data_IF_510302840595
#
_entry.id   IF_510302840595
#
_cell.length_a   1.000
_cell.length_b   1.000
_cell.length_c   1.000
_cell.angle_alpha   90.00
_cell.angle_beta   90.00
_cell.angle_gamma   90.00
#
_symmetry.space_group_name_H-M   'P 1'
#
loop_
_entity.id
_entity.type
_entity.pdbx_description
1 polymer ?
#
# COMPACT_ATOMS: atom_id res chain seq x y z
N UNK A 1 28.30 11.52 -7.86
CA UNK A 1 27.76 11.54 -9.08
C UNK A 1 26.66 11.03 -9.51
N UNK A 2 25.87 9.74 -8.34
CA UNK A 2 24.50 9.75 -8.72
C UNK A 2 23.76 11.02 -8.87
N UNK A 3 23.92 12.23 -8.18
CA UNK A 3 22.87 13.40 -8.18
C UNK A 3 23.01 14.18 -9.52
N UNK A 4 23.74 13.80 -10.39
CA UNK A 4 23.93 14.40 -11.68
C UNK A 4 23.39 13.82 -12.74
N UNK A 5 22.67 12.49 -12.45
CA UNK A 5 21.93 11.47 -13.64
C UNK A 5 20.50 11.43 -13.50
N UNK A 6 20.09 12.47 -12.46
CA UNK A 6 18.51 11.88 -12.16
C UNK A 6 17.94 12.92 -13.47
N UNK A 7 16.30 12.50 -13.50
CA UNK A 7 15.67 13.13 -14.31
C UNK A 7 15.41 14.56 -13.78
N UNK A 8 15.12 15.61 -14.77
CA UNK A 8 14.56 17.22 -14.03
C UNK A 8 13.85 17.17 -14.30
N UNK A 9 12.39 17.48 -13.70
CA UNK A 9 11.03 17.19 -13.43
C UNK A 9 10.51 18.45 -12.93
N UNK A 10 9.64 19.11 -13.97
CA UNK A 10 9.04 20.50 -13.69
C UNK A 10 7.81 20.34 -13.73
N UNK A 11 6.86 20.45 -12.86
CA UNK A 11 5.46 20.60 -13.19
C UNK A 11 4.97 22.55 -14.07
N UNK A 12 4.22 22.14 -15.03
CA UNK A 12 4.22 23.47 -16.06
C UNK A 12 2.51 23.64 -15.95
N UNK A 13 1.57 22.66 -15.17
CA UNK A 13 0.41 23.42 -15.09
C UNK A 13 -0.16 22.00 -14.06
N UNK A 14 -1.06 22.38 -13.27
CA UNK A 14 -1.28 23.63 -12.96
C UNK A 14 -0.32 24.14 -11.92
N UNK A 15 -0.58 25.83 -11.74
CA UNK A 15 0.56 26.69 -10.99
C UNK A 15 0.05 26.80 -9.34
N UNK A 16 1.41 26.29 -8.84
CA UNK A 16 1.45 26.36 -7.28
C UNK A 16 0.27 27.21 -6.77
N UNK A 17 -0.59 26.82 -5.74
CA UNK A 17 -1.28 27.54 -5.01
C UNK A 17 -2.63 27.86 -5.73
N UNK A 18 -2.69 27.40 -7.05
CA UNK A 18 -4.11 28.27 -8.04
C UNK A 18 -5.27 27.16 -7.18
N UNK A 19 -6.15 27.47 -6.80
CA UNK A 19 -7.29 27.30 -6.99
C UNK A 19 -7.95 26.49 -7.98
N UNK A 20 -8.17 25.12 -8.07
CA UNK A 20 -9.01 24.45 -8.32
C UNK A 20 -10.57 24.02 -8.56
N UNK A 21 -11.53 24.32 -9.33
CA UNK A 21 -13.06 24.22 -9.08
C UNK A 21 -13.81 22.75 -9.68
N UNK A 22 -12.60 22.31 -10.65
CA UNK A 22 -13.24 21.01 -11.40
C UNK A 22 -12.44 20.07 -9.96
N UNK A 23 -13.36 18.54 -10.38
CA UNK A 23 -12.74 17.54 -10.01
C UNK A 23 -11.57 16.80 -10.57
N UNK A 24 -11.16 17.15 -11.91
CA UNK A 24 -10.62 16.42 -12.63
C UNK A 24 -9.59 17.19 -12.89
N UNK A 25 -8.15 17.78 -12.76
CA UNK A 25 -7.02 18.58 -13.29
C UNK A 25 -6.61 17.81 -14.26
N UNK A 26 -5.79 18.78 -15.24
CA UNK A 26 -4.95 18.58 -16.43
C UNK A 26 -3.96 18.98 -15.96
N UNK A 27 -3.11 17.91 -15.24
CA UNK A 27 -1.23 17.68 -15.06
C UNK A 27 -0.72 17.92 -15.84
N UNK A 28 -0.07 18.44 -15.97
CA UNK A 28 1.49 18.68 -17.10
C UNK A 28 2.60 19.21 -16.51
N UNK A 29 3.26 18.11 -17.17
CA UNK A 29 5.21 18.11 -16.71
C UNK A 29 6.07 18.39 -17.53
N UNK A 30 7.26 19.03 -17.61
CA UNK A 30 8.24 18.84 -18.49
C UNK A 30 9.70 17.72 -18.15
N UNK A 31 9.84 16.91 -18.63
CA UNK A 31 11.10 15.90 -17.95
C UNK A 31 12.10 16.28 -18.74
N UNK A 32 13.25 16.52 -18.52
CA UNK A 32 14.37 16.60 -19.21
C UNK A 32 15.68 15.13 -18.79
N UNK A 33 16.00 14.36 -19.53
CA UNK A 33 16.85 13.07 -19.60
C UNK A 33 18.14 13.60 -19.96
N UNK A 34 19.32 13.22 -19.91
CA UNK A 34 20.44 13.31 -20.16
C UNK A 34 20.60 12.28 -21.91
N UNK A 35 21.48 12.19 -22.44
CA UNK A 35 21.63 11.76 -23.12
C UNK A 35 22.18 9.98 -22.78
N UNK A 36 21.80 9.30 -23.93
CA UNK A 36 21.96 7.72 -23.29
C UNK A 36 21.01 7.34 -22.30
N UNK A 37 20.66 8.19 -21.78
CA UNK A 37 19.10 7.79 -20.74
C UNK A 37 17.82 7.39 -21.25
N UNK A 38 17.17 6.53 -21.22
CA UNK A 38 16.14 6.17 -21.41
C UNK A 38 14.98 6.52 -20.47
N UNK A 39 13.85 7.24 -21.09
CA UNK A 39 13.00 7.67 -19.95
C UNK A 39 11.77 6.05 -19.73
N UNK A 40 11.48 5.48 -18.95
CA UNK A 40 10.78 5.00 -18.17
C UNK A 40 8.99 5.89 -18.33
N UNK A 41 7.88 5.23 -18.57
CA UNK A 41 6.88 5.90 -18.59
C UNK A 41 6.35 6.58 -17.56
N UNK A 42 6.67 7.75 -17.01
CA UNK A 42 6.02 8.77 -16.19
C UNK A 42 4.99 8.64 -15.73
N UNK A 43 4.84 8.63 -14.46
CA UNK A 43 3.74 8.65 -13.34
C UNK A 43 3.10 9.88 -12.59
N UNK A 44 2.20 10.44 -12.57
CA UNK A 44 1.62 11.38 -11.95
C UNK A 44 0.59 11.09 -10.70
N UNK A 45 0.43 11.91 -9.78
CA UNK A 45 -0.46 11.99 -8.68
C UNK A 45 -1.29 12.97 -8.04
N UNK A 46 -2.23 12.53 -7.55
CA UNK A 46 -3.15 13.62 -6.87
C UNK A 46 -3.19 13.20 -5.36
N UNK A 47 -2.40 13.60 -3.87
CA UNK A 47 -2.68 13.02 -2.65
C UNK A 47 -2.41 11.59 -2.78
N UNK A 48 -1.26 10.76 -3.88
CA UNK A 48 -0.92 9.51 -3.65
C UNK A 48 -2.09 8.61 -4.61
N UNK A 49 -3.22 9.19 -5.17
CA UNK A 49 -4.42 8.49 -6.60
C UNK A 49 -3.60 8.95 -7.58
N UNK A 50 -3.08 7.95 -8.19
CA UNK A 50 -3.04 7.63 -9.36
C UNK A 50 -3.38 8.40 -10.94
N UNK A 51 -2.78 9.44 -11.80
CA UNK A 51 -3.76 10.05 -12.43
C UNK A 51 -3.79 9.46 -13.69
N UNK A 52 -4.83 9.56 -14.65
CA UNK A 52 -4.99 8.68 -16.06
C UNK A 52 -4.61 9.45 -16.89
N UNK A 53 -4.56 8.95 -17.99
CA UNK A 53 -4.81 9.33 -19.40
C UNK A 53 -3.49 9.63 -19.76
N UNK A 54 -2.33 9.59 -19.55
CA UNK A 54 -0.92 9.84 -20.12
C UNK A 54 -0.77 10.34 -21.27
N UNK A 55 -0.49 11.07 -21.77
CA UNK A 55 -0.03 11.69 -23.07
C UNK A 55 1.25 12.41 -22.71
N UNK A 56 1.88 11.85 -24.27
CA UNK A 56 3.04 12.74 -24.38
C UNK A 56 2.68 14.24 -25.79
N UNK A 57 3.12 15.37 -25.12
CA UNK A 57 3.05 16.23 -26.30
C UNK A 57 3.70 16.98 -26.61
N UNK A 58 4.66 16.95 -26.15
CA UNK A 58 6.27 17.27 -27.26
C UNK A 58 7.68 16.58 -26.67
N UNK A 59 7.86 16.22 -27.47
CA UNK A 59 9.39 15.72 -27.17
C UNK A 59 10.53 16.57 -28.51
N UNK A 60 11.68 17.16 -27.51
CA UNK A 60 12.62 17.97 -28.37
C UNK A 60 14.13 16.89 -27.93
N UNK A 61 14.88 17.24 -28.79
CA UNK A 61 16.73 17.11 -28.75
C UNK A 61 16.76 18.59 -27.82
N UNK A 62 17.87 19.27 -27.04
CA UNK A 62 18.33 19.88 -26.42
C UNK A 62 20.25 19.87 -26.62
N UNK A 63 20.39 20.36 -25.95
CA UNK A 63 22.21 20.58 -25.54
C UNK A 63 22.08 19.45 -24.30
N UNK A 64 23.05 18.14 -24.54
CA UNK A 64 23.36 17.41 -23.41
C UNK A 64 22.05 16.31 -23.09
N UNK A 65 20.95 16.27 -23.87
CA UNK A 65 19.89 15.51 -23.17
C UNK A 65 19.04 15.76 -24.42
N UNK A 66 17.25 15.17 -23.91
CA UNK A 66 16.49 15.47 -24.35
C UNK A 66 14.63 15.57 -23.13
N UNK A 67 14.36 16.39 -23.91
CA UNK A 67 13.57 17.22 -23.28
C UNK A 67 11.77 16.52 -23.54
N UNK A 68 10.81 15.93 -22.52
CA UNK A 68 9.74 15.33 -22.67
C UNK A 68 8.20 15.89 -22.31
N UNK A 69 6.93 16.82 -22.54
CA UNK A 69 6.30 16.93 -22.01
C UNK A 69 5.21 16.09 -21.94
N UNK A 70 4.41 15.64 -21.01
CA UNK A 70 3.78 14.68 -20.80
C UNK A 70 2.42 15.59 -20.01
N UNK A 71 1.41 15.20 -20.69
CA UNK A 71 0.32 15.43 -19.80
C UNK A 71 -0.90 14.56 -18.97
N UNK A 72 -1.36 14.60 -18.04
CA UNK A 72 -2.39 13.56 -17.28
C UNK A 72 -3.83 14.23 -16.87
N UNK A 73 -4.71 13.44 -16.63
CA UNK A 73 -5.82 13.84 -15.89
C UNK A 73 -5.72 13.23 -14.60
N UNK A 74 -5.58 14.13 -13.70
CA UNK A 74 -5.61 13.78 -12.10
C UNK A 74 -7.21 14.42 -11.32
N UNK A 75 -7.49 13.07 -11.03
CA UNK A 75 -8.89 13.00 -10.43
C UNK A 75 -8.47 13.68 -8.76
N UNK A 76 -9.30 14.45 -8.64
CA UNK A 76 -8.95 15.06 -7.03
C UNK A 76 -9.36 14.18 -5.82
N UNK A 77 -8.78 13.87 -5.20
CA UNK A 77 -10.42 13.73 -3.86
C UNK A 77 -10.65 14.79 -3.17
N UNK A 78 -11.56 14.51 -2.27
CA UNK A 78 -12.30 15.59 -1.69
C UNK A 78 -11.44 16.38 -0.55
N UNK A 79 -10.46 17.02 -0.56
CA UNK A 79 -9.73 17.52 0.21
C UNK A 79 -9.13 19.28 -0.08
N UNK A 80 -9.26 20.35 0.66
CA UNK A 80 -8.83 21.07 0.59
C UNK A 80 -7.75 21.62 -0.20
N UNK A 81 -6.92 20.70 0.46
CA UNK A 81 -5.13 20.78 -0.24
C UNK A 81 -4.97 19.55 -0.94
N UNK A 82 -4.57 19.56 -2.55
CA UNK A 82 -3.87 18.64 -3.50
C UNK A 82 -3.05 18.63 -3.24
N UNK A 83 -1.79 17.97 -3.36
CA UNK A 83 -0.14 17.86 -3.32
C UNK A 83 -0.47 16.90 -5.28
N UNK A 84 -0.37 17.54 -6.06
CA UNK A 84 0.12 17.11 -7.67
C UNK A 84 1.34 16.39 -7.66
N UNK A 85 2.05 15.12 -7.98
CA UNK A 85 3.43 14.97 -8.08
C UNK A 85 3.53 14.54 -9.59
N UNK A 86 4.48 14.24 -10.06
CA UNK A 86 5.00 13.72 -10.97
C UNK A 86 6.43 13.41 -10.61
N UNK A 87 6.69 11.87 -10.82
CA UNK A 87 7.52 11.26 -10.83
C UNK A 87 8.02 10.25 -12.12
N UNK A 88 9.30 10.49 -12.59
CA UNK A 88 10.18 9.99 -13.83
C UNK A 88 11.13 9.14 -13.26
N UNK A 89 11.62 8.00 -14.05
CA UNK A 89 12.71 7.07 -13.82
C UNK A 89 13.44 6.84 -14.68
N UNK A 90 14.82 6.86 -14.83
CA UNK A 90 15.55 5.64 -16.69
C UNK A 90 14.94 4.57 -16.04
N UNK A 91 15.79 3.83 -17.32
CA UNK A 91 16.00 2.63 -17.22
C UNK A 91 17.09 1.81 -16.33
N UNK A 92 18.07 2.90 -15.73
CA UNK A 92 18.75 2.71 -14.70
C UNK A 92 18.59 3.01 -13.02
N UNK A 93 17.27 3.15 -13.30
CA UNK A 93 16.57 3.26 -11.76
C UNK A 93 16.91 4.59 -11.05
N UNK A 94 17.49 5.30 -11.81
CA UNK A 94 17.37 6.96 -11.07
C UNK A 94 16.04 7.86 -11.55
N UNK A 95 15.72 8.42 -9.96
CA UNK A 95 14.48 8.83 -10.04
C UNK A 95 14.49 10.03 -9.94
N UNK A 96 13.61 11.02 -10.54
CA UNK A 96 13.14 12.17 -10.30
C UNK A 96 11.79 12.65 -9.94
N UNK A 97 11.78 13.97 -8.98
CA UNK A 97 10.53 14.24 -8.80
C UNK A 97 9.88 15.64 -8.75
N UNK A 98 8.83 15.81 -8.94
CA UNK A 98 8.32 17.14 -8.50
C UNK A 98 6.79 17.25 -8.04
N UNK A 99 6.58 18.27 -7.61
CA UNK A 99 5.69 18.29 -6.42
C UNK A 99 4.83 19.70 -6.95
N UNK A 100 3.71 20.18 -7.08
CA UNK A 100 2.87 21.45 -6.52
C UNK A 100 1.55 21.28 -5.60
N UNK A 101 1.60 22.43 -5.07
CA UNK A 101 0.36 21.79 -4.10
C UNK A 101 -0.94 22.81 -5.02
N UNK A 102 -2.08 22.62 -4.72
CA UNK A 102 -2.97 23.24 -5.20
C UNK A 102 -4.39 23.46 -3.97
N UNK A 103 -5.06 24.55 -4.49
CA UNK A 103 -6.47 24.22 -3.44
C UNK A 103 -7.85 23.97 -3.96
N UNK A 104 -8.46 23.49 -3.38
CA UNK A 104 -9.96 22.84 -4.04
C UNK A 104 -10.86 23.46 -3.22
N UNK A 105 -11.75 23.96 -4.22
CA UNK A 105 -13.47 23.78 -3.24
C UNK A 105 -14.17 22.48 -3.32
N UNK A 106 -13.72 21.57 -2.21
CA UNK A 106 -14.15 20.54 -1.98
C UNK A 106 -15.22 19.59 -3.10
N UNK A 107 -15.37 19.25 -4.03
CA UNK A 107 -15.97 18.67 -4.30
C UNK A 107 -16.36 17.23 -3.81
N UNK A 108 -17.25 16.94 -3.54
CA UNK A 108 -18.14 15.47 -2.90
C UNK A 108 -18.19 14.49 -4.14
N UNK A 109 -17.50 13.21 -4.33
CA UNK A 109 -17.32 12.00 -4.98
C UNK A 109 -18.77 11.59 -4.44
N UNK A 110 -19.76 11.70 -3.46
CA UNK A 110 -20.53 10.69 -2.85
C UNK A 110 -19.67 11.05 -1.29
N UNK A 111 -20.81 9.36 -0.92
CA UNK A 111 -19.97 8.79 0.47
C UNK A 111 -18.99 7.50 -0.15
N UNK A 112 -17.62 7.74 0.35
CA UNK A 112 -16.59 7.28 -0.28
C UNK A 112 -17.19 5.08 0.58
N UNK A 113 -16.11 4.96 -0.46
CA UNK A 113 -16.42 3.13 -0.03
C UNK A 113 -14.69 2.57 0.16
N UNK A 114 -14.76 1.83 1.09
CA UNK A 114 -13.85 1.04 1.53
C UNK A 114 -14.17 -0.71 0.89
N UNK A 115 -13.57 -1.25 0.29
CA UNK A 115 -12.97 -2.16 0.01
C UNK A 115 -12.33 -3.21 0.75
N UNK A 116 -12.54 -4.30 1.52
CA UNK A 116 -11.16 -5.48 2.34
C UNK A 116 -11.35 -6.45 1.51
N UNK A 117 -9.91 -6.89 0.67
CA UNK A 117 -10.24 -8.79 0.40
C UNK A 117 -9.01 -8.82 1.87
N UNK A 118 -9.19 -9.82 2.95
CA UNK A 118 -8.52 -10.23 3.34
C UNK A 118 -8.30 -12.27 3.40
N UNK A 119 -6.73 -12.22 3.62
CA UNK A 119 -6.73 -14.01 3.39
C UNK A 119 -5.94 -14.46 4.18
N UNK A 120 -6.27 -15.64 4.70
CA UNK A 120 -5.36 -16.21 6.46
C UNK A 120 -5.26 -17.52 5.97
N UNK A 121 -4.03 -18.19 5.92
CA UNK A 121 -3.95 -19.56 6.05
C UNK A 121 -3.32 -20.04 7.44
N UNK A 122 -3.79 -21.09 7.99
CA UNK A 122 -3.19 -21.98 8.98
C UNK A 122 -2.78 -23.25 8.56
N UNK A 123 -3.71 -24.02 7.88
CA UNK A 123 -3.20 -25.04 7.53
C UNK A 123 -2.71 -25.13 5.60
N UNK A 124 -1.71 -25.85 5.77
CA UNK A 124 -1.00 -26.09 4.09
C UNK A 124 -1.60 -27.70 4.09
N UNK A 125 -1.97 -27.77 2.31
CA UNK A 125 -2.08 -29.49 2.18
C UNK A 125 -0.96 -30.32 2.28
N UNK A 126 0.15 -29.42 2.19
CA UNK A 126 1.71 -30.36 2.54
C UNK A 126 1.80 -30.16 3.82
N UNK A 127 2.00 -31.62 4.66
CA UNK A 127 2.00 -31.70 6.25
C UNK A 127 3.38 -30.97 6.47
N UNK A 128 4.78 -30.92 5.76
CA UNK A 128 6.22 -30.50 5.61
C UNK A 128 6.36 -28.90 6.10
N UNK A 129 4.85 -28.55 5.44
CA UNK A 129 4.66 -26.89 5.92
C UNK A 129 4.35 -26.52 6.91
N UNK A 130 5.25 -26.03 8.10
CA UNK A 130 4.79 -25.69 9.48
C UNK A 130 3.18 -25.19 9.39
N UNK A 131 2.04 -26.05 10.56
CA UNK A 131 1.19 -25.13 10.74
C UNK A 131 1.30 -23.89 11.40
N UNK A 132 0.23 -22.94 11.23
CA UNK A 132 0.22 -21.84 12.28
C UNK A 132 -1.52 -21.41 13.02
N UNK A 133 -0.83 -21.24 13.80
CA UNK A 133 -2.46 -21.43 14.58
C UNK A 133 -3.79 -20.28 14.76
N UNK A 134 -3.25 -18.94 14.18
CA UNK A 134 -4.01 -17.42 14.43
C UNK A 134 -4.10 -16.95 13.16
N UNK A 135 -3.62 -17.20 11.59
CA UNK A 135 -3.62 -16.65 10.60
C UNK A 135 -4.73 -16.56 10.09
N UNK A 136 -5.98 -17.31 10.18
CA UNK A 136 -7.16 -17.48 9.47
C UNK A 136 -8.37 -16.24 10.41
N UNK A 137 -7.67 -16.25 12.11
CA UNK A 137 -8.32 -15.69 12.89
C UNK A 137 -7.67 -14.43 12.89
N UNK A 138 -6.19 -13.93 12.82
CA UNK A 138 -5.88 -12.45 12.54
C UNK A 138 -6.50 -11.54 10.86
N UNK A 139 -6.57 -12.78 9.46
CA UNK A 139 -7.24 -12.25 8.38
C UNK A 139 -8.96 -11.51 9.13
N UNK A 140 -9.64 -12.56 9.83
CA UNK A 140 -11.05 -11.97 10.54
C UNK A 140 -10.98 -11.08 11.07
N UNK A 141 -10.58 -11.12 12.25
CA UNK A 141 -10.56 -9.77 12.51
C UNK A 141 -10.12 -8.48 12.32
N UNK A 142 -9.32 -8.64 11.60
CA UNK A 142 -8.67 -7.12 10.88
C UNK A 142 -9.66 -6.85 9.77
N UNK A 143 -10.52 -7.99 8.96
CA UNK A 143 -11.98 -7.61 8.13
C UNK A 143 -12.95 -6.89 9.06
N UNK A 144 -13.15 -7.43 10.34
CA UNK A 144 -13.96 -6.92 11.15
C UNK A 144 -14.45 -5.81 11.48
N UNK A 145 -12.90 -5.61 12.00
CA UNK A 145 -12.28 -4.59 12.45
C UNK A 145 -12.16 -3.24 11.84
N UNK A 146 -12.04 -3.40 10.45
CA UNK A 146 -12.33 -2.18 9.72
C UNK A 146 -13.43 -2.13 8.83
N UNK A 147 -14.72 -3.41 8.81
CA UNK A 147 -15.55 -3.14 8.78
C UNK A 147 -16.33 -2.00 10.01
N UNK A 148 -16.25 -2.86 11.11
CA UNK A 148 -17.06 -1.73 11.80
C UNK A 148 -16.44 -0.44 12.31
N UNK A 149 -15.14 -0.32 11.90
CA UNK A 149 -14.04 1.03 12.47
C UNK A 149 -14.64 2.07 11.09
N UNK A 150 -14.73 1.55 10.07
CA UNK A 150 -14.73 2.56 8.96
C UNK A 150 -16.10 2.89 8.39
N UNK A 151 -16.97 2.06 9.12
CA UNK A 151 -18.64 2.40 8.71
C UNK A 151 -19.32 3.57 8.55
N UNK A 152 -18.94 3.97 9.81
CA UNK A 152 -18.92 5.85 10.05
C UNK A 152 -18.90 6.53 8.59
N UNK A 153 -17.85 5.75 8.28
CA UNK A 153 -16.78 7.33 7.44
C UNK A 153 -17.36 6.58 5.84
N UNK A 154 -17.08 5.00 5.70
CA UNK A 154 -17.54 4.18 4.72
C UNK A 154 -18.42 3.74 4.30
N UNK A 155 -19.17 3.27 3.14
CA UNK A 155 -19.97 2.29 2.83
C UNK A 155 -18.44 1.00 2.62
N UNK A 156 -18.82 -0.16 3.33
CA UNK A 156 -18.20 -0.92 3.99
C UNK A 156 -18.61 -2.65 2.69
N UNK A 157 -17.32 -2.78 1.60
CA UNK A 157 -17.46 -4.24 1.06
C UNK A 157 -16.61 -5.29 1.32
N UNK A 158 -16.38 -6.15 1.95
CA UNK A 158 -15.54 -7.06 2.49
C UNK A 158 -15.66 -8.31 1.79
N UNK A 159 -14.27 -9.22 1.61
CA UNK A 159 -14.09 -10.50 1.26
C UNK A 159 -13.01 -11.13 2.12
N UNK A 160 -13.23 -12.51 2.33
CA UNK A 160 -12.52 -13.34 2.86
C UNK A 160 -12.43 -14.53 2.25
N UNK A 161 -11.15 -15.08 2.55
CA UNK A 161 -10.54 -16.17 1.91
C UNK A 161 -9.94 -16.98 3.22
N UNK A 162 -9.89 -18.03 3.45
CA UNK A 162 -9.37 -18.75 4.34
C UNK A 162 -8.71 -19.77 3.78
N UNK A 163 -7.62 -20.63 4.52
CA UNK A 163 -7.08 -21.84 4.18
C UNK A 163 -7.04 -22.61 3.01
N UNK A 164 -7.50 -23.73 2.86
CA UNK A 164 -6.91 -24.82 1.56
C UNK A 164 -8.24 -23.89 0.45
N UNK A 165 -8.60 -22.92 0.64
CA UNK A 165 -9.42 -21.79 -0.62
C UNK A 165 -8.01 -21.30 -1.05
N UNK A 166 -7.55 -20.81 -0.06
CA UNK A 166 -6.38 -20.03 -0.10
C UNK A 166 -5.30 -20.36 -1.19
N UNK A 167 -5.62 -20.91 -2.69
CA UNK A 167 -4.71 -21.16 -3.75
C UNK A 167 -4.61 -20.24 -5.24
N UNK A 168 -3.42 -20.38 -5.43
CA UNK A 168 -3.17 -18.92 -6.74
C UNK A 168 -4.15 -18.83 -7.66
N UNK A 169 -5.01 -20.06 -7.88
CA UNK A 169 -5.80 -19.62 -9.04
C UNK A 169 -7.36 -18.50 -8.48
N UNK A 170 -7.48 -19.11 -7.60
CA UNK A 170 -8.40 -18.76 -6.49
C UNK A 170 -8.22 -17.27 -6.31
N UNK A 171 -7.33 -17.43 -5.57
CA UNK A 171 -6.58 -15.66 -5.40
C UNK A 171 -6.89 -14.99 -6.73
N UNK A 172 -6.25 -15.19 -7.37
CA UNK A 172 -5.80 -14.44 -8.80
C UNK A 172 -7.46 -14.40 -9.67
N UNK A 173 -8.40 -15.27 -9.75
CA UNK A 173 -9.54 -15.11 -10.11
C UNK A 173 -10.88 -14.37 -9.30
N UNK A 174 -10.34 -14.15 -8.09
CA UNK A 174 -11.47 -13.64 -7.50
C UNK A 174 -10.55 -11.99 -7.10
N UNK A 175 -9.04 -11.58 -7.45
CA UNK A 175 -8.34 -10.30 -7.19
C UNK A 175 -8.77 -9.77 -8.40
N UNK A 176 -8.75 -10.38 -9.64
CA UNK A 176 -9.43 -10.04 -11.09
C UNK A 176 -10.66 -9.20 -11.19
N UNK A 177 -11.54 -10.11 -10.52
CA UNK A 177 -12.91 -9.76 -10.47
C UNK A 177 -13.46 -8.57 -9.64
N UNK A 178 -12.30 -8.41 -8.42
CA UNK A 178 -12.41 -7.30 -7.42
C UNK A 178 -11.91 -5.79 -8.08
N UNK A 179 -10.91 -6.00 -8.98
CA UNK A 179 -10.30 -4.78 -9.87
C UNK A 179 -10.83 -4.48 -11.45
N UNK A 180 -11.38 -5.51 -11.56
CA UNK A 180 -12.84 -5.01 -12.84
C UNK A 180 -13.82 -4.33 -12.36
N UNK A 181 -14.43 -4.89 -11.05
CA UNK A 181 -15.64 -3.72 -10.37
C UNK A 181 -15.33 -2.83 -9.72
N UNK A 182 -13.93 -2.89 -9.32
CA UNK A 182 -13.35 -1.20 -9.27
C UNK A 182 -13.08 -0.22 -10.01
N UNK A 183 -12.62 -0.86 -11.53
CA UNK A 183 -12.08 0.04 -12.34
C UNK A 183 -13.38 0.99 -12.90
N UNK A 184 -15.01 0.00 -12.85
CA UNK A 184 -15.79 1.02 -13.28
C UNK A 184 -16.61 1.70 -12.38
N UNK A 185 -16.22 1.64 -11.06
CA UNK A 185 -16.98 2.35 -10.37
C UNK A 185 -15.99 3.12 -9.02
N UNK A 186 -14.85 3.03 -9.52
CA UNK A 186 -14.01 3.78 -7.92
C UNK A 186 -13.88 5.46 -8.05
N UNK A 187 -13.67 6.01 -7.26
CA UNK A 187 -14.03 7.00 -6.90
C UNK A 187 -12.47 7.53 -5.92
N UNK A 188 -11.56 8.82 -6.58
CA UNK A 188 -10.21 9.00 -5.40
C UNK A 188 -10.38 8.86 -4.16
N UNK A 189 -11.88 9.25 -3.36
CA UNK A 189 -11.58 8.95 -2.28
C UNK A 189 -11.99 7.06 -1.35
N UNK A 190 -12.85 6.85 -2.41
CA UNK A 190 -12.32 5.17 -2.40
C UNK A 190 -10.95 4.71 -1.80
N UNK A 191 -10.95 3.43 -0.71
CA UNK A 191 -10.10 2.53 0.03
C UNK A 191 -9.59 1.29 -0.34
N UNK A 192 -9.24 0.69 -1.01
CA UNK A 192 -8.92 -0.65 -0.96
C UNK A 192 -7.72 -1.36 0.21
N UNK A 193 -7.97 -2.47 0.51
CA UNK A 193 -7.29 -2.80 1.86
C UNK A 193 -7.01 -4.15 1.08
N UNK A 194 -5.66 -4.74 1.25
CA UNK A 194 -5.40 -6.32 0.89
C UNK A 194 -4.93 -6.57 2.12
N UNK A 195 -5.27 -7.25 3.22
CA UNK A 195 -4.61 -7.92 4.59
C UNK A 195 -4.52 -9.27 3.75
N UNK A 196 -2.97 -10.04 4.21
CA UNK A 196 -2.47 -11.44 4.25
C UNK A 196 -1.72 -11.99 5.36
N UNK A 197 -1.98 -12.78 5.58
CA UNK A 197 -1.65 -13.71 7.12
C UNK A 197 -1.41 -14.98 6.30
N UNK A 198 -0.18 -15.26 7.02
CA UNK A 198 0.09 -17.11 6.57
C UNK A 198 1.85 -16.93 6.51
N UNK A 199 2.59 -17.70 5.42
CA UNK A 199 3.98 -17.81 5.18
C UNK A 199 4.13 -17.44 4.26
N UNK A 200 5.51 -16.25 4.05
CA UNK A 200 5.98 -15.78 3.07
C UNK A 200 7.13 -16.24 3.06
N UNK A 201 8.17 -16.37 1.97
CA UNK A 201 9.17 -16.58 1.56
C UNK A 201 9.57 -15.64 0.40
N UNK A 202 10.89 -15.94 -0.05
CA UNK A 202 11.87 -15.15 -0.66
C UNK A 202 12.83 -15.68 -1.67
N UNK A 203 12.78 -15.60 -3.00
CA UNK A 203 13.23 -16.51 -3.79
C UNK A 203 14.69 -15.80 -3.84
N UNK A 204 16.04 -16.21 -3.47
CA UNK A 204 17.41 -15.66 -3.27
C UNK A 204 18.04 -15.58 -4.65
N UNK A 205 17.58 -15.80 -6.00
CA UNK A 205 17.99 -15.38 -7.40
C UNK A 205 17.82 -14.38 -8.05
N UNK A 206 16.46 -14.53 -7.82
CA UNK A 206 15.55 -12.79 -8.23
C UNK A 206 15.09 -12.19 -7.12
N UNK A 207 15.07 -11.82 -5.81
CA UNK A 207 14.65 -11.27 -4.96
C UNK A 207 13.65 -10.98 -4.44
N UNK A 208 12.51 -11.70 -5.14
CA UNK A 208 10.95 -11.99 -5.21
C UNK A 208 10.54 -11.97 -4.29
N UNK A 209 9.47 -11.90 -3.15
CA UNK A 209 8.68 -12.20 -2.27
C UNK A 209 7.39 -12.82 -2.78
N UNK A 210 7.22 -14.10 -2.13
CA UNK A 210 6.24 -14.53 -2.59
C UNK A 210 5.36 -15.09 -0.97
N UNK A 211 3.99 -15.15 -1.07
CA UNK A 211 2.88 -15.38 -0.51
C UNK A 211 2.80 -17.17 -1.08
N UNK A 212 3.00 -17.69 0.20
CA UNK A 212 3.39 -19.35 -0.09
C UNK A 212 1.40 -19.92 0.19
N UNK A 213 0.50 -20.27 -1.09
CA UNK A 213 -0.60 -20.57 -0.83
C UNK A 213 -0.94 -22.08 -0.25
N UNK A 214 -2.02 -22.55 -0.14
CA UNK A 214 -2.59 -23.44 1.03
C UNK A 214 -2.08 -24.95 0.23
N UNK A 215 -2.11 -24.38 -1.10
CA UNK A 215 -1.50 -25.66 -2.24
C UNK A 215 -0.18 -26.27 -2.58
N UNK A 216 0.54 -25.04 -2.32
CA UNK A 216 2.21 -25.05 -2.09
C UNK A 216 2.74 -26.52 -1.32
N UNK A 217 3.65 -26.86 -2.42
CA UNK A 217 4.59 -28.28 -1.85
C UNK A 217 6.11 -28.09 -0.93
N UNK A 218 6.22 -28.17 -0.35
CA UNK A 218 7.82 -28.22 0.62
C UNK A 218 8.55 -28.15 -0.29
N UNK A 219 8.73 -29.64 -1.21
CA UNK A 219 9.50 -29.83 -2.00
C UNK A 219 9.57 -28.72 -3.46
N UNK A 220 9.07 -28.30 -3.45
CA UNK A 220 8.55 -27.06 -4.60
C UNK A 220 9.49 -26.07 -4.26
N UNK A 221 9.20 -25.80 -3.27
CA UNK A 221 9.60 -24.43 -3.01
C UNK A 221 11.05 -24.64 -2.25
N UNK A 222 11.72 -25.77 -1.76
CA UNK A 222 13.11 -26.25 -2.05
C UNK A 222 13.48 -26.09 -2.80
N UNK A 223 12.94 -26.76 -4.32
CA UNK A 223 13.83 -26.35 -5.70
C UNK A 223 13.51 -25.02 -6.36
N UNK A 224 13.18 -24.01 -5.32
CA UNK A 224 12.92 -22.47 -5.85
C UNK A 224 11.79 -22.61 -7.17
N UNK A 225 11.00 -23.94 -6.85
CA UNK A 225 9.89 -23.61 -8.00
C UNK A 225 8.31 -22.91 -7.02
N UNK A 226 8.03 -21.43 -7.63
CA UNK A 226 6.97 -20.87 -6.50
C UNK A 226 5.91 -21.26 -7.36
N UNK A 227 5.27 -21.88 -8.66
CA UNK A 227 4.25 -22.02 -9.17
C UNK A 227 3.20 -21.89 -8.58
N UNK A 228 2.78 -22.65 -7.88
CA UNK A 228 1.19 -22.58 -6.78
C UNK A 228 1.60 -21.27 -4.96
N UNK A 229 2.68 -20.33 -5.91
CA UNK A 229 2.70 -19.23 -4.61
C UNK A 229 1.92 -17.76 -5.63
N UNK A 230 2.31 -16.06 -4.91
CA UNK A 230 1.97 -15.47 -6.02
C UNK A 230 3.12 -14.72 -5.31
N UNK A 231 3.30 -14.08 -6.46
CA UNK A 231 4.27 -12.35 -6.10
C UNK A 231 3.80 -11.24 -6.18
N UNK A 232 4.15 -10.34 -5.13
CA UNK A 232 3.60 -8.67 -4.53
C UNK A 232 3.23 -8.37 -6.24
N UNK A 233 3.90 -8.75 -7.28
CA UNK A 233 3.68 -8.26 -9.03
C UNK A 233 2.10 -9.08 -8.73
N UNK A 234 1.43 -9.65 -8.39
CA UNK A 234 0.14 -10.12 -8.32
C UNK A 234 -0.99 -8.65 -7.89
N UNK A 235 -0.45 -7.59 -7.28
CA UNK A 235 -1.05 -6.21 -7.08
C UNK A 235 -0.91 -5.41 -8.23
N UNK A 236 0.12 -5.59 -9.10
CA UNK A 236 0.16 -4.24 -9.93
C UNK A 236 -1.54 -4.63 -10.87
N UNK A 237 -2.48 -5.91 -10.80
CA UNK A 237 -3.51 -5.66 -11.10
C UNK A 237 -4.78 -4.19 -10.53
N UNK A 238 -4.44 -3.93 -9.64
CA UNK A 238 -4.75 -2.72 -9.08
C UNK A 238 -4.22 -1.17 -9.01
N UNK A 239 -2.91 -1.53 -10.08
CA UNK A 239 -2.18 -0.29 -10.24
C UNK A 239 -2.83 0.89 -10.73
N UNK A 240 -3.42 0.82 -11.76
CA UNK A 240 -4.37 2.08 -12.86
C UNK A 240 -5.57 2.16 -11.54
N UNK A 241 -6.03 1.53 -10.90
CA UNK A 241 -7.67 2.36 -10.29
C UNK A 241 -7.09 3.16 -9.14
N UNK A 242 -8.06 4.01 -9.81
CA UNK A 242 -7.51 5.95 -9.19
C UNK A 242 -8.34 5.88 -7.42
N UNK A 243 -7.94 4.95 -6.52
CA UNK A 243 -8.42 4.93 -5.16
C UNK A 243 -6.95 4.91 -4.53
N UNK A 244 -6.66 5.07 -3.67
CA UNK A 244 -6.01 4.55 -2.25
C UNK A 244 -5.83 2.96 -2.03
N UNK A 245 -4.53 2.61 -1.89
CA UNK A 245 -4.63 0.84 -1.89
C UNK A 245 -3.53 0.86 -0.60
N UNK A 246 -4.11 0.09 0.39
CA UNK A 246 -3.23 -0.63 1.61
C UNK A 246 -3.04 -1.90 1.49
N UNK A 247 -1.79 -2.50 1.29
CA UNK A 247 -1.43 -3.41 1.81
C UNK A 247 -0.69 -4.11 2.77
N UNK A 248 -1.23 -5.26 3.51
CA UNK A 248 -0.61 -5.29 4.96
C UNK A 248 -0.27 -6.60 5.20
N UNK A 249 0.95 -6.75 5.60
CA UNK A 249 1.18 -8.46 5.22
C UNK A 249 1.30 -9.27 7.10
N UNK A 250 0.65 -9.77 7.10
CA UNK A 250 1.34 -10.76 8.40
C UNK A 250 1.60 -11.85 8.31
N UNK A 251 2.85 -11.56 7.58
CA UNK A 251 3.96 -13.16 7.43
C UNK A 251 4.66 -13.21 7.72
N UNK A 252 4.79 -14.92 8.83
CA UNK A 252 5.87 -14.92 9.29
C UNK A 252 6.92 -15.30 8.05
N UNK A 253 8.12 -15.22 8.04
CA UNK A 253 9.48 -15.60 7.46
C UNK A 253 9.32 -16.85 8.19
N UNK A 254 9.08 -17.94 7.56
CA UNK A 254 8.98 -19.52 8.27
C UNK A 254 10.52 -19.37 7.75
N UNK A 255 11.66 -19.55 9.00
CA UNK A 255 12.98 -19.83 8.99
C UNK A 255 13.24 -21.30 8.78
N UNK A 256 12.16 -22.02 8.99
CA UNK A 256 12.43 -23.56 8.34
C UNK A 256 12.13 -23.35 6.75
N UNK A 257 12.37 -22.46 6.46
CA UNK A 257 12.52 -22.73 4.65
C UNK A 257 13.65 -21.95 4.38
N UNK A 258 13.92 -20.86 4.66
CA UNK A 258 15.37 -20.30 4.38
C UNK A 258 15.58 -19.02 5.47
N UNK A 259 16.61 -19.02 6.40
CA UNK A 259 16.91 -17.45 7.01
C UNK A 259 16.96 -15.72 5.11
N UNK A 260 16.52 -15.01 6.15
CA UNK A 260 16.30 -13.55 4.90
C UNK A 260 17.60 -12.66 5.42
N UNK A 261 18.17 -12.00 4.85
CA UNK A 261 19.28 -10.61 5.22
C UNK A 261 18.14 -9.20 5.11
N UNK A 262 18.11 -8.70 6.15
CA UNK A 262 17.63 -7.35 6.50
C UNK A 262 17.65 -6.33 4.91
N UNK A 263 18.64 -6.64 4.13
CA UNK A 263 18.20 -5.67 2.73
C UNK A 263 16.79 -6.07 1.98
N UNK A 264 16.15 -7.22 2.08
CA UNK A 264 15.67 -7.92 1.35
C UNK A 264 14.29 -7.09 1.04
N UNK A 265 13.58 -7.27 2.31
CA UNK A 265 12.40 -6.82 1.86
C UNK A 265 11.81 -5.68 1.31
N UNK A 266 12.64 -4.91 1.17
CA UNK A 266 12.75 -3.46 0.99
C UNK A 266 12.51 -3.57 -0.70
N UNK A 267 13.35 -4.20 -1.07
CA UNK A 267 13.39 -4.76 -2.68
C UNK A 267 12.03 -5.18 -3.89
N UNK A 268 11.49 -6.60 -2.45
CA UNK A 268 10.42 -6.69 -2.77
C UNK A 268 8.79 -5.93 -2.84
N UNK A 269 9.29 -5.10 -1.77
CA UNK A 269 8.07 -3.80 -1.68
C UNK A 269 8.00 -3.02 -3.05
N UNK A 270 9.26 -2.48 -3.75
CA UNK A 270 9.55 -1.97 -4.36
C UNK A 270 8.47 -1.59 -6.13
N UNK A 271 8.00 -2.76 -6.12
CA UNK A 271 6.61 -3.00 -7.47
C UNK A 271 5.41 -2.38 -6.17
N UNK A 272 5.42 -2.69 -5.57
CA UNK A 272 4.01 -2.08 -4.86
C UNK A 272 4.56 -0.56 -4.68
N UNK A 273 5.69 0.03 -4.10
CA UNK A 273 6.21 1.26 -4.02
C UNK A 273 6.09 1.96 -5.75
N UNK A 274 6.26 1.47 -6.53
CA UNK A 274 6.49 2.25 -8.06
C UNK A 274 5.25 2.40 -8.51
N UNK A 275 4.11 1.27 -7.90
CA UNK A 275 2.71 1.55 -8.11
C UNK A 275 1.65 2.24 -6.93
N UNK A 276 2.11 3.15 -6.59
CA UNK A 276 1.61 3.72 -5.02
C UNK A 276 1.28 2.91 -4.05
N UNK A 277 1.24 1.89 -3.93
CA UNK A 277 0.47 1.07 -2.55
C UNK A 277 0.79 1.63 -1.46
N UNK A 278 0.48 1.71 -0.51
CA UNK A 278 1.08 1.96 0.62
C UNK A 278 1.01 0.41 1.56
N UNK A 279 2.13 0.49 1.96
CA UNK A 279 2.13 -0.78 2.65
C UNK A 279 2.37 -0.68 4.30
N UNK A 280 2.53 -1.81 4.83
CA UNK A 280 2.52 -1.76 6.29
C UNK A 280 2.59 -3.66 6.64
N UNK A 281 4.46 -3.78 6.95
CA UNK A 281 4.36 -4.99 7.40
C UNK A 281 5.08 -5.41 8.68
N UNK A 282 4.64 -6.93 9.06
CA UNK A 282 4.51 -7.66 10.32
C UNK A 282 6.02 -7.05 10.78
N UNK A 283 6.92 -7.42 9.62
CA UNK A 283 8.67 -7.99 10.15
C UNK A 283 9.80 -7.63 9.26
N UNK A 284 11.04 -6.56 9.27
CA UNK A 284 11.93 -6.28 8.60
C UNK A 284 12.26 -7.47 8.93
N UNK A 285 12.91 -7.88 7.28
CA UNK A 285 13.74 -8.74 7.14
C UNK A 285 13.96 -10.33 7.54
N UNK A 286 14.42 -10.93 8.75
CA UNK A 286 14.54 -12.02 9.09
C UNK A 286 13.34 -12.03 10.50
N UNK A 287 12.91 -11.30 10.82
CA UNK A 287 12.10 -11.85 12.35
C UNK A 287 11.22 -12.75 11.68
N UNK A 288 11.06 -13.07 12.73
CA UNK A 288 9.60 -13.90 12.68
C UNK A 288 8.29 -13.06 13.52
N UNK A 289 7.40 -13.61 12.77
CA UNK A 289 6.00 -12.76 13.24
C UNK A 289 5.36 -13.78 14.24
N UNK A 290 5.57 -13.31 15.44
CA UNK A 290 5.05 -14.02 16.78
C UNK A 290 3.45 -14.47 17.33
N UNK A 291 3.42 -15.55 17.08
CA UNK A 291 1.78 -16.02 17.62
C UNK A 291 1.57 -15.88 18.67
N UNK A 292 0.59 -15.32 19.78
CA UNK A 292 0.55 -14.99 21.17
C UNK A 292 -0.93 -15.65 21.28
N UNK A 293 -0.24 -16.91 22.24
CA UNK A 293 -1.65 -18.11 22.40
C UNK A 293 -2.55 -17.31 23.53
N UNK A 294 -2.74 -16.31 24.09
CA UNK A 294 -2.77 -15.54 25.03
C UNK A 294 -3.94 -15.00 24.46
N UNK A 295 -3.30 -14.35 23.22
CA UNK A 295 -4.54 -13.47 22.64
C UNK A 295 -5.07 -13.86 21.17
N UNK A 296 -5.00 -15.89 21.59
CA UNK A 296 -5.42 -16.30 19.98
C UNK A 296 -5.15 -15.36 18.96
N UNK A 297 -4.02 -14.80 18.69
CA UNK A 297 -3.28 -14.00 17.79
C UNK A 297 -1.88 -13.43 17.73
N UNK A 298 -1.52 -13.17 16.09
CA UNK A 298 -0.58 -12.26 15.64
C UNK A 298 -0.23 -11.12 16.74
N UNK A 299 0.63 -10.93 17.12
CA UNK A 299 1.45 -9.43 18.23
C UNK A 299 1.07 -8.37 16.68
N UNK A 300 1.31 -8.38 15.34
CA UNK A 300 1.63 -7.21 14.88
C UNK A 300 -0.29 -7.03 14.47
N UNK A 301 -0.62 -7.88 14.32
CA UNK A 301 -1.95 -7.83 14.12
C UNK A 301 -3.28 -7.34 15.36
N UNK A 302 -2.76 -7.93 16.64
CA UNK A 302 -2.88 -7.27 17.69
C UNK A 302 -3.06 -5.80 18.00
N UNK A 303 -2.45 -5.58 17.55
CA UNK A 303 -1.68 -4.09 17.60
C UNK A 303 -2.16 -3.15 16.66
N UNK A 304 -2.27 -3.89 15.39
CA UNK A 304 -3.36 -3.23 14.13
C UNK A 304 -4.70 -3.28 14.83
N UNK A 305 -5.99 -4.10 15.15
CA UNK A 305 -6.44 -3.93 15.50
C UNK A 305 -6.94 -3.09 16.86
N UNK A 306 -5.82 -3.38 17.27
CA UNK A 306 -5.87 -2.16 18.67
C UNK A 306 -5.88 -0.44 18.23
N UNK A 307 -5.18 -0.15 17.46
CA UNK A 307 -5.03 0.79 16.16
C UNK A 307 -6.46 1.38 16.07
N UNK A 308 -7.31 0.25 15.41
CA UNK A 308 -8.13 0.97 14.40
C UNK A 308 -9.41 0.54 15.14
N UNK A 309 -9.53 0.15 16.14
CA UNK A 309 -10.49 0.49 17.64
C UNK A 309 -10.36 1.85 18.05
N UNK A 310 -9.25 2.75 18.02
CA UNK A 310 -9.65 3.75 18.26
C UNK A 310 -8.11 4.11 19.09
N UNK A 311 -7.40 2.68 19.80
CA UNK A 311 -5.81 3.53 20.47
C UNK A 311 -4.91 4.08 19.39
N UNK A 312 -4.93 4.36 18.60
CA UNK A 312 -3.68 4.97 17.68
C UNK A 312 -4.06 6.47 17.54
N UNK A 313 -5.62 6.99 17.74
CA UNK A 313 -6.33 8.47 17.74
C UNK A 313 -5.50 9.11 18.95
N UNK A 314 -5.72 8.51 20.35
CA UNK A 314 -5.13 9.26 21.29
C UNK A 314 -3.53 8.98 21.80
N UNK A 315 -3.06 8.16 21.34
CA UNK A 315 -1.47 8.19 21.64
C UNK A 315 -0.49 7.44 20.29
N UNK A 316 -0.29 7.84 19.50
CA UNK A 316 0.68 9.16 19.44
C UNK A 316 -0.51 9.94 18.20
N UNK A 317 -1.41 9.51 18.53
CA UNK A 317 -2.58 10.15 17.84
C UNK A 317 -2.49 12.05 18.46
N UNK A 318 -3.92 12.52 17.89
CA UNK A 318 -4.30 13.61 18.21
C UNK A 318 -6.07 13.82 18.54
N UNK A 319 -6.51 12.83 18.83
CA UNK A 319 -7.75 12.55 19.65
C UNK A 319 -8.91 13.08 19.19
N UNK A 320 -8.47 13.31 18.29
CA UNK A 320 -9.68 14.05 17.18
C UNK A 320 -11.39 13.14 17.04
N UNK A 321 -11.23 11.52 16.61
CA UNK A 321 -11.70 10.62 17.43
C UNK A 321 -11.66 9.82 15.74
N UNK A 322 -10.91 10.28 15.04
CA UNK A 322 -10.33 9.32 13.55
C UNK A 322 -9.01 8.83 13.80
N UNK A 323 -8.73 7.84 13.25
CA UNK A 323 -7.37 7.05 13.04
C UNK A 323 -7.22 6.99 11.42
N UNK A 324 -6.15 7.63 11.48
CA UNK A 324 -5.85 7.98 9.84
C UNK A 324 -4.50 7.31 9.58
N UNK A 325 -4.24 6.60 8.50
CA UNK A 325 -3.38 5.93 8.12
C UNK A 325 -1.80 5.77 8.67
N UNK A 326 -1.56 7.85 9.15
CA UNK A 326 -0.31 8.06 9.68
C UNK A 326 -0.13 7.43 11.31
N UNK A 327 -1.49 7.87 11.72
CA UNK A 327 -1.76 7.07 13.26
C UNK A 327 -1.59 5.70 13.69
N UNK A 328 -2.45 5.18 12.77
CA UNK A 328 -2.03 3.80 12.80
C UNK A 328 -0.67 3.23 12.32
N UNK A 329 0.09 3.33 11.53
CA UNK A 329 1.47 2.91 11.23
C UNK A 329 2.54 3.52 12.60
N UNK A 330 2.36 4.68 12.83
CA UNK A 330 2.85 5.00 14.05
C UNK A 330 2.32 4.03 15.40
N UNK A 331 1.31 4.30 15.64
CA UNK A 331 1.12 3.29 16.69
C UNK A 331 1.39 2.10 16.54
N UNK A 332 1.42 1.21 15.48
CA UNK A 332 1.72 -0.17 15.26
C UNK A 332 3.55 -0.51 15.55
N UNK A 333 3.80 0.36 15.20
CA UNK A 333 5.90 0.76 14.36
C UNK A 333 6.15 0.68 16.11
N UNK A 334 5.41 1.54 16.62
CA UNK A 334 5.79 1.72 18.24
C UNK A 334 5.73 0.77 19.22
N UNK A 335 4.10 0.30 19.01
CA UNK A 335 4.13 -0.95 20.03
C UNK A 335 4.38 -2.12 19.86
N UNK A 336 4.22 -2.79 18.53
CA UNK A 336 4.86 -4.16 17.90
C UNK A 336 6.26 -4.00 18.77
N UNK A 337 7.18 -2.89 18.34
CA UNK A 337 8.77 -2.84 18.86
C UNK A 337 8.51 -3.01 20.25
N UNK A 338 7.91 -2.37 20.88
CA UNK A 338 8.25 -2.27 22.62
C UNK A 338 7.43 -3.57 22.99
N UNK A 339 6.83 -4.25 22.27
CA UNK A 339 6.26 -5.55 23.11
C UNK A 339 7.51 -6.49 22.57
N UNK A 340 7.97 -6.33 21.81
CA UNK A 340 9.23 -7.41 21.42
C UNK A 340 10.57 -6.85 21.78
N UNK A 341 10.55 -6.24 23.07
CA UNK A 341 11.89 -5.53 24.00
C UNK A 341 12.19 -6.94 24.66
N UNK A 342 13.63 -7.65 24.67
CA UNK A 342 13.48 -8.94 25.54
C UNK A 342 13.57 -10.12 25.10
N UNK A 343 12.60 -9.86 23.74
CA UNK A 343 12.11 -11.39 23.02
C UNK A 343 14.02 -11.64 22.44
N UNK A 344 14.03 -13.66 22.26
CA UNK A 344 14.75 -13.75 21.53
C UNK A 344 14.50 -13.19 19.85
N UNK A 345 13.61 -13.29 18.79
CA UNK A 345 13.40 -12.49 17.88
C UNK A 345 12.34 -10.84 17.97
N UNK A 346 12.95 -9.61 17.78
CA UNK A 346 12.71 -8.56 17.58
C UNK A 346 11.70 -8.49 16.60
N UNK A 347 10.61 -7.69 16.40
CA UNK A 347 9.95 -7.50 15.67
C UNK A 347 9.60 -6.37 15.21
N UNK A 348 10.15 -5.77 14.00
CA UNK A 348 10.36 -4.38 13.27
C UNK A 348 8.84 -4.34 12.38
N UNK A 349 8.08 -3.21 12.38
CA UNK A 349 6.71 -3.28 11.88
C UNK A 349 7.48 -2.12 10.39
N UNK A 350 7.42 -2.26 9.24
CA UNK A 350 7.79 -1.48 8.22
C UNK A 350 6.71 -0.81 7.43
N UNK A 351 6.81 0.26 6.96
CA UNK A 351 5.77 0.78 6.16
C UNK A 351 6.25 1.74 5.05
N UNK A 352 5.84 1.79 4.17
CA UNK A 352 6.25 2.15 2.61
C UNK A 352 5.44 2.42 1.29
N UNK A 353 5.77 3.08 0.41
CA UNK A 353 6.50 3.87 0.41
C UNK A 353 7.08 5.00 1.43
N UNK A 354 8.21 5.68 1.80
CA UNK A 354 8.23 6.75 2.83
C UNK A 354 7.87 8.07 1.34
N UNK A 355 7.84 8.32 0.02
CA UNK A 355 7.39 9.43 -0.41
C UNK A 355 5.69 9.55 -0.76
N UNK A 356 4.73 8.36 -0.04
CA UNK A 356 3.66 8.21 -0.12
C UNK A 356 3.01 8.45 1.64
N UNK A 357 3.86 8.55 2.19
CA UNK A 357 3.63 8.75 3.79
C UNK A 357 3.35 10.55 4.19
N UNK A 358 3.66 10.91 3.44
CA UNK A 358 3.69 12.48 3.46
C UNK A 358 1.48 12.76 2.71
N UNK A 359 1.15 11.44 2.12
CA UNK A 359 -0.15 11.89 2.13
C UNK A 359 -1.02 10.66 2.81
N UNK A 360 -0.58 10.16 4.03
CA UNK A 360 -0.95 9.12 4.87
C UNK A 360 -2.14 9.65 5.81
N UNK A 361 -2.63 11.38 6.05
CA UNK A 361 -3.55 11.84 6.74
C UNK A 361 -4.49 11.58 5.96
N UNK A 362 -4.88 10.43 5.59
CA UNK A 362 -6.54 9.66 5.16
C UNK A 362 -7.09 9.17 6.35
N UNK A 363 -8.93 8.98 6.35
CA UNK A 363 -9.11 8.24 8.02
C UNK A 363 -9.09 6.66 7.02
N UNK A 364 -8.87 5.58 8.09
CA UNK A 364 -9.10 4.47 7.82
C UNK A 364 -10.19 3.78 9.20
N UNK A 365 -10.60 4.56 10.14
CA UNK A 365 -11.35 4.12 11.05
C UNK A 365 -12.09 5.24 11.81
N UNK A 366 -13.06 4.61 12.93
CA UNK A 366 -13.14 6.16 13.64
C UNK A 366 -13.80 5.80 14.86
N UNK A 367 -13.20 5.65 15.92
CA UNK A 367 -13.31 5.93 17.24
C UNK A 367 -14.78 5.87 17.81
N UNK A 368 -15.20 4.72 18.45
CA UNK A 368 -16.56 4.46 18.79
C UNK A 368 -16.76 5.73 20.23
N UNK A 369 -18.05 6.17 19.63
CA UNK A 369 -18.73 6.92 20.89
C UNK A 369 -17.96 8.62 20.51
N UNK A 370 -16.88 8.88 19.83
CA UNK A 370 -16.44 9.92 19.47
C UNK A 370 -18.10 10.64 18.51
N UNK A 371 -17.45 12.05 18.80
CA UNK A 371 -18.66 13.13 18.42
C UNK A 371 -18.62 13.00 16.80
N UNK A 372 -19.90 12.90 16.40
CA UNK A 372 -19.63 13.08 14.64
C UNK A 372 -18.57 14.42 14.40
N UNK A 373 -17.95 14.72 13.75
CA UNK A 373 -17.03 15.21 13.36
C UNK A 373 -18.18 16.43 13.07
N UNK A 374 -17.59 17.91 13.07
CA UNK A 374 -18.81 18.87 12.79
C UNK A 374 -17.53 19.36 11.75
N UNK A 375 -18.84 19.77 10.75
CA UNK A 375 -18.24 19.87 9.44
C UNK A 375 -16.79 20.74 9.17
N UNK A 376 -16.75 21.24 10.02
CA UNK A 376 -15.32 22.64 10.60
C UNK A 376 -14.24 21.29 10.60
N UNK A 377 -14.14 20.19 11.20
CA UNK A 377 -12.59 19.61 11.68
C UNK A 377 -12.42 18.77 10.56
N UNK A 378 -13.73 18.05 9.73
CA UNK A 378 -13.30 17.31 8.36
C UNK A 378 -11.85 17.64 7.28
N UNK A 379 -11.25 18.76 7.35
CA UNK A 379 -9.86 19.10 6.61
C UNK A 379 -8.78 19.71 7.63
N UNK A 380 -7.68 19.30 7.79
CA UNK A 380 -6.82 20.37 8.26
C UNK A 380 -5.99 20.83 7.35
#
# INVERSE_FOLDING_TARGET
EAYALKPTVQITAPDANSLVAAQVVRLQARITIRNGQRLVPPKAFANGVLAKNRRRIKQMTIPGGTQVEYAWDALLPAQRRIRLQVVAATEGEVVGRAAVTVQQNTPRWGRPRLFIATAGINEYRDAQLPRLEFAVNNATQVAQTFQRGAQPLYRTFGLAIANQRVTRPVWFATMQQYAERLRKQVTPDDLLVIFLSGHGLRDRVSDTYYYVTANARFRDLAAQRYRDCFSFDAFTLFADIPCRKLVILDTCHSGALQPLRQRELKSALRVLQDDLVFTLTATEGQQEAVEERARKMGRFTHRLVEALRGAADTTPGNGDGIVSWRELIQYVKTTVRADSIGDTYQQFPTAGPADLLDFADFPVSRVAGSPKPTERAACP
#
